data_IF_343566013848
#
_entry.id   IF_343566013848
#
_cell.length_a   1.000
_cell.length_b   1.000
_cell.length_c   1.000
_cell.angle_alpha   90.00
_cell.angle_beta   90.00
_cell.angle_gamma   90.00
#
_symmetry.space_group_name_H-M   'P 1'
#
loop_
_entity.id
_entity.type
_entity.pdbx_description
1 polymer ?
#
# COMPACT_ATOMS: atom_id res chain seq x y z
N UNK A 1 -7.96 6.85 1.94
CA UNK A 1 -9.19 7.51 1.88
C UNK A 1 -10.40 6.42 1.41
N UNK A 2 -10.26 5.81 0.74
CA UNK A 2 -11.86 4.72 0.67
C UNK A 2 -11.73 3.87 1.99
N UNK A 3 -10.71 3.60 3.16
CA UNK A 3 -10.90 3.13 4.73
C UNK A 3 -11.65 4.54 5.38
N UNK A 4 -11.31 6.04 4.79
CA UNK A 4 -11.82 7.04 5.70
C UNK A 4 -13.25 7.64 4.97
N UNK A 5 -13.47 7.22 3.45
CA UNK A 5 -14.78 6.99 2.90
C UNK A 5 -15.72 6.32 3.59
N UNK A 6 -15.39 4.68 4.08
CA UNK A 6 -16.06 3.58 4.30
C UNK A 6 -16.38 4.11 6.03
N UNK A 7 -16.10 5.33 6.87
CA UNK A 7 -16.15 5.56 8.04
C UNK A 7 -17.01 6.71 7.64
N UNK A 8 -17.01 7.22 6.84
CA UNK A 8 -18.04 8.14 6.16
C UNK A 8 -19.19 7.67 5.77
N UNK A 9 -19.26 6.63 4.88
CA UNK A 9 -20.59 5.79 4.58
C UNK A 9 -21.60 5.46 5.70
N UNK A 10 -21.09 4.95 6.28
CA UNK A 10 -22.43 4.48 7.60
C UNK A 10 -22.81 5.15 8.67
N UNK A 11 -21.75 6.66 8.61
CA UNK A 11 -22.11 8.01 9.06
C UNK A 11 -23.57 8.78 8.04
N UNK A 12 -23.10 8.52 7.13
CA UNK A 12 -23.93 9.44 6.20
C UNK A 12 -25.66 8.86 5.87
N UNK A 13 -25.35 7.66 5.54
CA UNK A 13 -26.67 6.30 5.75
C UNK A 13 -27.45 6.90 7.06
N UNK A 14 -26.79 6.99 8.75
CA UNK A 14 -27.31 7.92 9.81
C UNK A 14 -27.11 9.43 9.68
N UNK A 15 -26.87 10.54 8.85
CA UNK A 15 -27.00 11.78 9.13
C UNK A 15 -27.92 12.01 8.69
N UNK A 16 -29.37 11.70 7.63
CA UNK A 16 -30.10 11.46 6.87
C UNK A 16 -31.51 11.60 7.63
N UNK A 17 -31.24 11.01 8.73
CA UNK A 17 -32.13 11.11 9.60
C UNK A 17 -32.71 12.50 10.67
N UNK A 18 -34.09 12.91 9.95
CA UNK A 18 -34.07 13.90 11.06
C UNK A 18 -34.12 13.75 12.31
N UNK A 19 -32.96 14.76 12.93
CA UNK A 19 -33.57 14.48 14.80
C UNK A 19 -34.99 15.02 15.12
N UNK A 20 -35.60 13.65 15.57
CA UNK A 20 -36.65 14.29 16.52
C UNK A 20 -36.00 14.29 18.16
N UNK A 21 -36.38 15.33 18.75
CA UNK A 21 -37.04 15.61 19.88
C UNK A 21 -35.55 16.08 20.50
N UNK A 22 -35.94 17.12 21.05
CA UNK A 22 -34.91 18.47 21.84
C UNK A 22 -35.61 17.79 23.06
N UNK A 23 -34.83 18.18 24.12
CA UNK A 23 -34.28 18.41 25.56
C UNK A 23 -33.53 19.34 25.89
N UNK A 24 -33.48 20.75 25.67
CA UNK A 24 -32.26 21.54 26.37
C UNK A 24 -32.34 21.15 28.02
N UNK A 25 -31.07 21.05 28.27
CA UNK A 25 -30.85 21.41 29.66
C UNK A 25 -29.48 21.52 30.02
N UNK A 26 -29.73 22.94 30.74
CA UNK A 26 -28.26 23.50 31.20
C UNK A 26 -28.03 23.35 31.95
N UNK A 27 -26.31 22.90 32.01
CA UNK A 27 -25.22 22.76 33.60
C UNK A 27 -24.38 23.16 33.31
N UNK A 28 -24.44 24.10 33.82
CA UNK A 28 -23.28 25.15 34.93
C UNK A 28 -21.62 24.63 34.82
N UNK A 29 -21.19 25.60 34.51
CA UNK A 29 -20.04 25.93 34.61
C UNK A 29 -19.21 26.06 35.96
N UNK A 30 -17.94 24.81 36.01
CA UNK A 30 -17.33 25.12 37.32
C UNK A 30 -15.78 24.48 36.95
N UNK A 31 -14.71 24.73 37.11
CA UNK A 31 -13.11 24.59 37.42
C UNK A 31 -12.14 25.78 36.91
N UNK A 32 -11.64 26.06 37.85
CA UNK A 32 -10.62 25.85 38.37
C UNK A 32 -9.24 26.08 37.68
N UNK A 33 -8.61 26.86 37.67
CA UNK A 33 -6.59 27.30 37.99
C UNK A 33 -5.84 26.51 37.38
N UNK A 34 -5.09 27.52 36.39
CA UNK A 34 -3.94 26.87 35.61
C UNK A 34 -2.86 27.87 36.43
N UNK A 35 -2.07 26.95 37.81
CA UNK A 35 -1.05 27.68 37.99
C UNK A 35 0.15 27.04 37.06
N UNK A 36 1.29 28.27 36.80
CA UNK A 36 2.06 28.14 35.71
C UNK A 36 3.35 28.22 36.61
N UNK A 37 4.58 27.36 35.73
CA UNK A 37 5.86 26.76 36.07
C UNK A 37 6.53 26.39 35.03
N UNK A 38 7.72 27.71 34.73
CA UNK A 38 9.05 27.80 34.32
C UNK A 38 10.23 26.63 34.85
N UNK A 39 10.64 26.04 33.32
CA UNK A 39 12.08 26.09 34.27
C UNK A 39 12.80 25.81 32.46
N UNK A 40 13.30 26.16 31.82
CA UNK A 40 14.85 26.87 32.00
C UNK A 40 15.61 25.37 30.79
N UNK A 41 16.50 25.68 29.63
CA UNK A 41 17.50 25.19 29.46
C UNK A 41 18.73 25.95 29.77
N UNK A 42 19.79 24.89 29.73
CA UNK A 42 21.04 25.28 29.26
C UNK A 42 21.71 24.83 27.88
N UNK A 43 22.34 25.65 27.17
CA UNK A 43 23.37 25.39 26.27
C UNK A 43 24.75 25.08 26.47
N UNK A 44 25.71 24.25 25.59
CA UNK A 44 27.08 24.32 25.76
C UNK A 44 27.93 24.57 24.33
N UNK A 45 28.90 25.26 24.57
CA UNK A 45 29.78 26.19 24.06
C UNK A 45 31.16 25.17 23.67
N UNK A 46 31.98 25.48 22.92
CA UNK A 46 32.93 24.71 22.47
C UNK A 46 34.11 24.42 22.64
N UNK A 47 35.02 23.60 22.39
CA UNK A 47 36.32 23.10 22.64
C UNK A 47 37.27 23.15 21.74
N UNK A 48 38.41 23.48 21.78
CA UNK A 48 39.62 23.49 20.45
C UNK A 48 40.53 22.27 20.17
N UNK A 49 40.87 22.48 18.97
CA UNK A 49 42.23 21.29 18.74
C UNK A 49 43.20 22.06 18.74
N UNK A 50 44.53 21.41 18.79
CA UNK A 50 45.74 21.62 18.32
C UNK A 50 46.34 21.09 17.67
N UNK A 51 47.50 21.31 16.79
CA UNK A 51 48.34 21.48 16.09
C UNK A 51 49.71 21.08 16.24
N UNK A 52 50.48 20.93 15.49
CA UNK A 52 52.15 20.97 15.00
C UNK A 52 52.81 19.50 15.46
N UNK A 53 54.12 19.04 14.57
CA UNK A 53 54.81 19.91 13.78
C UNK A 53 55.60 19.23 12.74
N UNK A 54 56.05 18.79 11.70
CA UNK A 54 56.99 18.40 10.68
C UNK A 54 58.61 18.46 11.58
N UNK A 55 59.45 18.04 11.01
CA UNK A 55 60.93 18.08 11.06
C UNK A 55 61.24 17.12 10.13
N UNK A 56 62.67 17.61 9.57
CA UNK A 56 63.01 17.22 8.18
C UNK A 56 64.37 17.18 8.44
N UNK A 57 65.04 15.98 7.50
CA UNK A 57 66.29 15.43 7.13
C UNK A 57 67.25 15.47 8.02
N UNK A 58 68.60 14.27 7.29
CA UNK A 58 68.99 13.92 5.57
C UNK A 58 70.06 12.84 5.80
N UNK A 59 70.10 12.47 4.68
CA UNK A 59 71.10 12.24 3.56
C UNK A 59 72.06 10.75 3.94
N UNK A 60 72.23 9.09 3.02
CA UNK A 60 73.40 9.18 2.62
C UNK A 60 73.48 7.52 1.75
N UNK A 61 73.61 7.55 0.70
CA UNK A 61 73.68 6.22 -0.68
C UNK A 61 74.27 5.40 -0.18
N UNK A 62 73.90 4.03 -0.47
CA UNK A 62 74.86 3.45 -1.77
C UNK A 62 73.48 2.26 -2.50
N UNK A 63 74.27 1.82 -3.48
CA UNK A 63 73.30 1.12 -4.55
C UNK A 63 73.19 -0.99 -4.50
N UNK A 64 72.69 -0.91 -5.34
CA UNK A 64 72.27 -2.40 -6.01
C UNK A 64 71.02 -3.41 -5.50
N UNK A 65 71.07 -4.10 -6.44
CA UNK A 65 70.24 -3.76 -7.76
C UNK A 65 68.66 -4.12 -8.17
N UNK A 66 68.41 -4.11 -8.89
CA UNK A 66 66.82 -4.14 -9.41
C UNK A 66 66.09 -5.35 -9.74
N UNK A 67 65.25 -6.23 -9.13
CA UNK A 67 64.61 -7.06 -9.31
C UNK A 67 64.00 -6.87 -10.32
N UNK A 68 63.54 -8.13 -10.97
CA UNK A 68 62.79 -8.39 -12.31
C UNK A 68 60.96 -8.28 -11.79
N UNK A 69 60.38 -8.01 -13.13
CA UNK A 69 59.15 -7.53 -12.97
C UNK A 69 58.11 -8.78 -13.26
N UNK A 70 58.17 -9.90 -12.38
CA UNK A 70 57.30 -11.16 -12.84
C UNK A 70 56.62 -11.25 -11.34
N UNK A 71 55.75 -10.91 -10.82
CA UNK A 71 54.50 -11.81 -10.34
C UNK A 71 53.25 -10.90 -10.45
N UNK A 72 52.78 -10.54 -11.84
CA UNK A 72 51.44 -9.97 -12.02
C UNK A 72 50.36 -10.86 -11.93
N UNK A 73 49.94 -10.96 -10.70
CA UNK A 73 48.74 -11.99 -10.35
C UNK A 73 47.74 -11.34 -11.18
N UNK A 74 47.88 -12.21 -12.42
CA UNK A 74 45.85 -12.13 -13.46
C UNK A 74 45.35 -12.24 -12.70
N UNK A 75 44.82 -10.61 -12.38
CA UNK A 75 43.43 -10.50 -11.53
C UNK A 75 42.33 -11.20 -12.28
N UNK A 76 42.06 -12.32 -12.33
CA UNK A 76 40.80 -12.31 -13.03
C UNK A 76 39.39 -11.05 -13.34
N UNK A 77 39.69 -10.93 -14.77
CA UNK A 77 38.50 -9.75 -14.66
C UNK A 77 37.62 -9.84 -13.68
N UNK A 78 36.44 -9.03 -12.81
CA UNK A 78 35.40 -9.00 -12.47
C UNK A 78 34.71 -8.58 -13.16
N UNK A 79 33.58 -9.75 -13.02
CA UNK A 79 32.36 -8.50 -14.39
C UNK A 79 31.84 -7.68 -13.56
N UNK A 80 31.49 -6.46 -14.60
CA UNK A 80 30.41 -5.15 -14.45
C UNK A 80 29.18 -6.23 -13.81
N UNK A 81 28.58 -5.39 -12.80
CA UNK A 81 27.09 -5.60 -11.57
C UNK A 81 26.22 -5.35 -12.33
N UNK A 82 26.61 -4.89 -12.94
CA UNK A 82 25.40 -4.10 -14.06
C UNK A 82 24.79 -5.50 -15.03
N UNK A 83 23.65 -5.53 -14.90
CA UNK A 83 22.85 -7.17 -15.63
C UNK A 83 23.51 -7.26 -17.07
N UNK A 84 23.21 -5.76 -17.39
CA UNK A 84 23.22 -5.44 -19.07
C UNK A 84 24.65 -5.10 -20.00
N UNK A 85 25.45 -5.06 -18.98
CA UNK A 85 27.36 -5.17 -19.30
C UNK A 85 27.76 -5.93 -19.10
N UNK A 86 28.53 -6.35 -20.50
CA UNK A 86 29.66 -7.52 -20.55
C UNK A 86 31.04 -7.02 -20.15
N UNK A 87 31.13 -5.84 -19.99
CA UNK A 87 32.39 -5.13 -19.89
C UNK A 87 32.97 -5.67 -18.70
N UNK A 88 34.69 -5.66 -18.57
CA UNK A 88 35.41 -6.40 -17.00
C UNK A 88 34.90 -5.01 -16.08
N UNK A 89 34.35 -5.06 -14.69
CA UNK A 89 34.19 -4.15 -13.99
C UNK A 89 36.01 -3.70 -13.28
N UNK A 90 35.62 -2.32 -13.31
CA UNK A 90 37.80 -1.89 -12.95
C UNK A 90 37.48 -1.10 -12.12
N UNK A 91 36.11 -0.79 -11.19
CA UNK A 91 35.52 0.19 -10.06
C UNK A 91 34.68 -0.52 -9.11
N UNK A 92 35.14 -0.23 -7.87
CA UNK A 92 34.30 -0.81 -6.67
C UNK A 92 33.50 0.58 -6.79
N UNK A 93 32.23 -0.38 -6.14
CA UNK A 93 31.58 0.85 -5.35
C UNK A 93 31.93 1.67 -4.29
N UNK A 94 32.11 2.68 -4.43
CA UNK A 94 32.27 3.51 -2.80
C UNK A 94 31.77 3.37 -1.69
N UNK A 95 30.28 2.62 -1.33
CA UNK A 95 29.61 2.32 -0.16
C UNK A 95 29.92 0.98 0.36
N UNK A 96 29.65 -0.43 -0.53
CA UNK A 96 29.73 -1.58 -0.02
C UNK A 96 31.46 -1.87 -0.23
N UNK A 97 31.52 -1.66 -1.10
CA UNK A 97 33.38 -2.22 -2.08
C UNK A 97 32.77 -3.48 -2.33
N UNK A 98 31.90 -4.27 -2.85
CA UNK A 98 31.52 -5.55 -2.86
C UNK A 98 30.94 -5.45 -4.11
N UNK A 99 30.17 -4.46 -5.15
CA UNK A 99 29.88 -4.09 -6.51
C UNK A 99 30.87 -3.91 -7.23
N UNK A 100 31.51 -4.45 -8.59
CA UNK A 100 32.34 -3.89 -9.30
C UNK A 100 31.43 -3.55 -10.49
N UNK A 101 32.36 -2.25 -11.77
CA UNK A 101 31.24 -1.67 -12.56
C UNK A 101 32.11 -1.09 -13.44
N UNK A 102 32.27 -1.10 -14.58
CA UNK A 102 33.41 -0.66 -15.88
C UNK A 102 33.06 0.77 -15.94
N UNK A 103 32.03 1.61 -15.29
CA UNK A 103 31.65 3.04 -15.05
C UNK A 103 30.49 3.49 -14.52
N UNK A 104 31.05 4.77 -14.65
CA UNK A 104 30.50 5.58 -13.34
C UNK A 104 28.32 5.46 -14.08
N UNK A 105 28.26 5.62 -15.33
CA UNK A 105 26.79 5.55 -15.97
C UNK A 105 25.87 3.71 -15.58
N UNK A 106 27.33 3.03 -15.71
CA UNK A 106 26.66 1.47 -14.72
C UNK A 106 25.92 1.50 -13.78
N UNK A 107 26.91 2.00 -13.08
CA UNK A 107 27.03 2.27 -11.62
C UNK A 107 25.42 2.84 -11.19
N UNK A 108 25.22 4.10 -12.29
CA UNK A 108 24.13 4.78 -11.88
C UNK A 108 22.90 3.69 -12.02
N UNK A 109 22.80 2.94 -13.41
CA UNK A 109 21.74 2.24 -13.90
C UNK A 109 21.96 1.03 -13.04
N UNK A 110 22.59 0.14 -12.48
CA UNK A 110 21.89 -0.65 -11.30
C UNK A 110 22.07 -0.40 -9.91
N UNK A 111 21.98 1.30 -9.71
CA UNK A 111 21.83 1.80 -8.06
C UNK A 111 20.91 1.04 -7.74
N UNK A 112 19.89 1.47 -8.32
CA UNK A 112 18.29 1.03 -7.97
C UNK A 112 18.06 -0.73 -7.33
N UNK A 113 18.80 -1.51 -8.06
CA UNK A 113 18.92 -2.66 -7.79
C UNK A 113 19.54 -3.10 -6.39
N UNK A 114 20.71 -2.08 -6.25
CA UNK A 114 22.10 -2.28 -5.66
C UNK A 114 22.40 -1.63 -4.50
N UNK A 115 21.18 -0.35 -4.39
CA UNK A 115 20.97 0.27 -3.10
C UNK A 115 20.42 -0.35 -2.24
N UNK A 116 19.75 -1.62 -2.19
CA UNK A 116 19.15 -2.37 -1.35
C UNK A 116 20.37 -3.53 -0.44
N UNK A 117 20.92 -3.75 -1.09
CA UNK A 117 22.03 -4.31 -0.53
C UNK A 117 23.61 -3.77 0.12
N UNK A 118 23.39 -2.38 -0.49
CA UNK A 118 24.81 -1.52 -0.30
C UNK A 118 24.70 -1.07 1.13
N UNK A 119 25.86 -0.99 2.11
CA UNK A 119 26.12 -0.13 2.96
C UNK A 119 26.23 1.51 3.33
N UNK A 120 24.80 1.99 2.61
CA UNK A 120 24.86 3.49 2.24
C UNK A 120 23.47 3.20 2.90
N UNK A 121 23.27 4.96 3.71
CA UNK A 121 21.86 5.42 4.14
C UNK A 121 21.04 5.44 3.10
N UNK A 122 20.14 4.48 3.10
CA UNK A 122 18.33 4.58 2.36
C UNK A 122 17.41 5.34 3.45
N UNK A 123 17.37 6.88 2.51
CA UNK A 123 16.37 7.75 2.60
C UNK A 123 15.57 7.63 1.93
N UNK A 124 13.92 8.34 2.37
CA UNK A 124 13.02 8.14 1.67
C UNK A 124 12.76 8.42 0.38
N UNK A 125 13.71 9.09 -0.66
CA UNK A 125 13.64 9.61 -1.85
C UNK A 125 14.00 7.68 -3.03
N UNK A 126 14.79 6.97 -2.01
CA UNK A 126 15.15 5.62 -2.98
C UNK A 126 13.56 5.09 -2.70
N UNK A 127 12.59 5.00 -1.53
CA UNK A 127 11.68 4.17 -1.81
C UNK A 127 10.49 4.61 -2.64
N UNK A 128 10.69 6.08 -2.94
CA UNK A 128 9.78 6.87 -3.61
C UNK A 128 9.97 6.14 -5.45
N UNK A 129 11.38 6.33 -5.39
CA UNK A 129 11.89 6.06 -6.97
C UNK A 129 11.60 4.01 -6.91
N UNK A 130 11.94 3.79 -5.83
CA UNK A 130 11.59 2.26 -6.11
C UNK A 130 9.98 2.08 -6.63
N UNK A 131 8.87 3.02 -5.57
CA UNK A 131 7.57 2.84 -6.16
C UNK A 131 7.22 2.90 -7.46
N UNK A 132 8.09 4.08 -7.74
CA UNK A 132 7.55 4.88 -9.54
C UNK A 132 7.75 3.77 -10.61
N UNK A 133 9.11 3.11 -10.47
CA UNK A 133 9.79 2.36 -11.38
C UNK A 133 8.39 1.07 -11.38
N UNK A 134 8.50 0.53 -10.35
CA UNK A 134 7.21 -0.57 -10.32
C UNK A 134 5.85 -0.19 -10.75
N UNK A 135 5.14 0.85 -10.42
CA UNK A 135 4.16 1.39 -10.83
C UNK A 135 3.22 1.06 -9.67
N UNK A 136 3.62 1.50 -8.43
CA UNK A 136 3.20 1.16 -6.95
C UNK A 136 2.99 2.37 -6.29
N UNK A 137 1.85 2.05 -5.61
CA UNK A 137 1.94 3.37 -4.28
C UNK A 137 3.33 3.28 -3.43
N UNK A 138 3.91 4.26 -3.23
CA UNK A 138 4.75 4.16 -1.79
C UNK A 138 4.04 3.37 -0.42
N UNK A 139 4.40 2.50 0.38
CA UNK A 139 4.43 1.74 2.03
C UNK A 139 5.10 2.21 3.00
N UNK A 140 6.53 2.15 2.06
CA UNK A 140 7.27 3.33 3.26
C UNK A 140 6.58 4.28 3.83
N UNK A 141 5.89 4.47 5.54
CA UNK A 141 5.27 5.64 5.98
C UNK A 141 6.30 6.84 5.83
N UNK A 142 7.55 7.01 6.13
CA UNK A 142 8.29 8.12 6.28
C UNK A 142 8.21 8.69 4.79
N UNK A 143 8.02 7.63 3.62
CA UNK A 143 8.56 8.32 2.22
C UNK A 143 6.82 9.09 1.53
N UNK A 144 5.61 8.43 2.12
CA UNK A 144 4.38 9.02 2.29
C UNK A 144 4.03 9.87 2.55
N UNK A 145 4.67 10.41 4.00
CA UNK A 145 4.90 11.76 3.99
C UNK A 145 5.61 12.92 3.38
N UNK A 146 7.11 12.66 3.62
CA UNK A 146 7.95 13.35 3.12
C UNK A 146 7.78 13.97 1.67
N UNK A 147 6.68 12.92 0.81
CA UNK A 147 6.68 13.42 -0.69
C UNK A 147 4.86 13.61 -0.43
N UNK A 148 4.32 14.13 0.11
CA UNK A 148 2.77 14.25 -0.01
C UNK A 148 1.64 13.17 -0.06
N UNK A 149 2.28 12.24 -0.50
CA UNK A 149 0.77 11.18 -0.35
C UNK A 149 0.15 10.89 0.46
N UNK A 150 0.21 11.01 2.22
CA UNK A 150 -0.05 11.56 3.29
C UNK A 150 -1.39 12.55 2.84
N UNK A 151 -0.90 13.56 2.45
CA UNK A 151 -2.27 14.76 2.20
C UNK A 151 -2.98 14.30 0.67
N UNK A 152 -2.49 13.63 -0.21
CA UNK A 152 -3.25 13.87 -1.39
C UNK A 152 -3.91 12.76 -1.32
N UNK A 153 -4.10 12.18 -0.44
CA UNK A 153 -5.47 11.60 -0.67
C UNK A 153 -5.67 10.46 -1.57
N UNK A 154 -6.50 10.67 -2.36
CA UNK A 154 -7.84 9.87 -3.62
C UNK A 154 -6.51 10.46 -4.88
N UNK A 155 -5.63 11.54 -4.77
CA UNK A 155 -4.59 11.84 -6.01
C UNK A 155 -3.15 11.32 -5.37
N UNK A 156 -3.11 10.04 -4.61
CA UNK A 156 -2.01 9.44 -5.00
C UNK A 156 -1.70 8.89 -6.36
N UNK A 157 -2.56 8.16 -7.09
CA UNK A 157 -2.09 8.09 -8.35
C UNK A 157 -1.66 9.10 -9.07
N UNK A 158 -2.19 10.01 -9.14
CA UNK A 158 -1.99 11.14 -10.12
C UNK A 158 -0.33 11.96 -9.41
N UNK A 159 -0.23 11.69 -8.44
CA UNK A 159 0.72 12.51 -7.58
C UNK A 159 1.93 11.29 -7.87
N UNK A 160 1.74 10.14 -7.96
CA UNK A 160 2.95 8.91 -8.74
C UNK A 160 3.33 8.91 -10.25
N UNK A 161 2.27 9.14 -10.74
CA UNK A 161 2.35 9.35 -12.16
C UNK A 161 3.23 10.79 -12.43
N UNK A 162 2.80 11.88 -11.18
CA UNK A 162 3.83 13.21 -11.38
C UNK A 162 5.26 13.32 -11.23
N UNK A 163 5.68 11.94 -10.28
CA UNK A 163 7.07 11.77 -10.17
C UNK A 163 7.78 10.88 -11.21
N UNK A 164 7.04 10.39 -11.64
CA UNK A 164 6.90 9.36 -13.13
C UNK A 164 7.99 10.37 -14.37
N UNK A 165 6.86 11.04 -13.93
CA UNK A 165 7.12 12.02 -15.38
C UNK A 165 8.00 13.04 -14.57
N UNK A 166 8.54 13.48 -13.99
CA UNK A 166 10.00 14.29 -12.97
C UNK A 166 10.82 13.41 -13.58
N UNK A 167 10.83 12.29 -13.43
CA UNK A 167 12.39 11.23 -13.70
C UNK A 167 12.67 10.70 -15.13
N UNK A 168 10.77 10.78 -16.05
CA UNK A 168 10.99 10.51 -17.09
C UNK A 168 11.64 11.53 -17.98
N UNK A 169 11.29 13.32 -17.78
CA UNK A 169 11.52 14.23 -18.16
C UNK A 169 13.67 14.38 -17.54
N UNK A 170 13.93 14.07 -16.69
CA UNK A 170 14.46 14.76 -15.81
C UNK A 170 15.68 13.40 -15.65
N UNK A 171 16.29 12.38 -16.60
CA UNK A 171 16.70 11.06 -16.22
C UNK A 171 17.96 10.91 -15.01
N UNK A 172 18.68 12.10 -15.33
CA UNK A 172 20.10 12.43 -14.31
C UNK A 172 19.52 12.64 -12.58
N UNK A 173 18.23 12.84 -12.61
CA UNK A 173 17.82 13.48 -11.15
C UNK A 173 18.06 11.93 -10.71
N UNK A 174 19.00 12.06 -9.35
CA UNK A 174 19.30 11.05 -8.50
C UNK A 174 18.01 11.00 -7.01
N UNK A 175 17.98 9.57 -6.33
CA UNK A 175 16.98 9.92 -5.42
C UNK A 175 17.42 10.80 -4.27
N UNK A 176 19.12 10.63 -4.17
CA UNK A 176 19.42 11.77 -3.25
C UNK A 176 19.30 12.87 -3.40
N UNK A 177 19.44 13.47 -4.53
CA UNK A 177 18.86 15.03 -4.99
C UNK A 177 17.38 15.16 -5.20
N UNK A 178 16.45 14.11 -5.09
CA UNK A 178 15.32 14.80 -5.11
C UNK A 178 15.12 14.52 -3.61
N UNK A 179 15.56 13.89 -2.58
CA UNK A 179 15.80 13.84 -1.49
C UNK A 179 15.77 15.32 -0.27
N UNK A 180 17.39 15.94 -1.24
CA UNK A 180 17.69 17.14 -0.90
C UNK A 180 17.00 18.41 -1.32
N UNK A 181 16.07 18.00 -2.78
CA UNK A 181 14.80 19.20 -2.89
C UNK A 181 14.07 19.37 -1.88
N UNK A 182 13.82 18.04 -1.56
CA UNK A 182 12.60 18.10 -0.18
C UNK A 182 12.68 18.34 1.25
N UNK A 183 14.26 18.20 1.80
CA UNK A 183 14.85 19.10 2.71
C UNK A 183 15.12 20.39 2.53
N UNK A 184 15.03 20.73 1.75
CA UNK A 184 15.06 22.32 1.88
C UNK A 184 13.66 23.13 0.91
N UNK A 185 13.07 22.72 0.70
CA UNK A 185 11.66 22.84 0.57
C UNK A 185 11.30 23.63 -0.64
N UNK A 186 12.03 22.62 -1.64
CA UNK A 186 12.44 23.15 -3.07
C UNK A 186 11.77 22.39 -4.11
N UNK A 187 11.10 21.25 -3.51
CA UNK A 187 10.06 20.39 -4.53
C UNK A 187 9.18 21.08 -5.35
N UNK A 188 8.56 21.92 -5.20
CA UNK A 188 7.60 22.47 -6.18
C UNK A 188 8.15 23.65 -6.93
N UNK A 189 9.22 24.14 -6.84
CA UNK A 189 9.87 24.87 -7.31
C UNK A 189 10.57 23.87 -8.56
N UNK A 190 11.75 22.86 -8.29
CA UNK A 190 12.54 22.17 -8.88
C UNK A 190 11.17 21.18 -9.83
N UNK A 191 9.82 20.67 -9.43
CA UNK A 191 8.86 20.36 -10.25
C UNK A 191 8.36 21.08 -11.20
N UNK A 192 8.07 22.64 -11.05
CA UNK A 192 7.92 23.25 -12.35
C UNK A 192 9.20 23.39 -13.33
N UNK A 193 9.93 23.73 -12.71
CA UNK A 193 11.44 23.64 -13.78
C UNK A 193 11.80 22.64 -14.50
N UNK A 194 11.64 21.62 -13.89
CA UNK A 194 11.88 20.18 -14.63
C UNK A 194 10.99 19.85 -15.65
N UNK A 195 9.84 20.49 -15.58
CA UNK A 195 8.48 19.85 -16.58
C UNK A 195 8.35 21.43 -18.26
N UNK A 196 9.06 22.46 -17.02
CA UNK A 196 8.74 24.07 -18.03
C UNK A 196 9.73 23.74 -18.43
N UNK A 197 11.07 23.06 -18.75
CA UNK A 197 11.88 23.00 -19.67
C UNK A 197 11.42 22.16 -20.83
N UNK A 198 10.56 21.31 -20.70
CA UNK A 198 10.39 20.76 -22.28
C UNK A 198 9.01 21.26 -22.90
N UNK A 199 8.86 21.45 -23.56
CA UNK A 199 7.58 21.71 -24.91
C UNK A 199 6.28 21.82 -24.29
N UNK A 200 5.32 22.61 -24.03
CA UNK A 200 3.57 21.98 -22.99
C UNK A 200 2.76 21.16 -23.53
N UNK A 201 3.28 20.95 -24.74
CA UNK A 201 2.35 19.22 -25.13
C UNK A 201 3.14 17.97 -24.82
N UNK A 202 4.52 18.27 -24.56
CA UNK A 202 5.52 16.78 -23.86
C UNK A 202 5.45 16.65 -22.51
N UNK A 203 4.63 17.44 -21.66
CA UNK A 203 4.55 17.76 -19.99
C UNK A 203 3.51 16.53 -19.49
N UNK A 204 2.75 16.12 -20.27
CA UNK A 204 1.53 14.99 -19.65
C UNK A 204 0.61 15.74 -19.04
N UNK A 205 -0.56 14.71 -18.49
CA UNK A 205 -1.77 15.32 -17.84
C UNK A 205 -1.87 15.43 -16.19
N UNK A 206 -0.25 15.19 -15.70
CA UNK A 206 -0.35 15.11 -14.57
C UNK A 206 0.53 16.63 -14.00
N UNK A 207 1.04 17.22 -14.96
CA UNK A 207 1.83 18.47 -14.56
C UNK A 207 0.87 19.62 -14.54
N UNK A 208 -0.34 19.90 -15.35
CA UNK A 208 -1.27 20.66 -15.01
C UNK A 208 -2.19 20.21 -13.85
N UNK A 209 -2.55 18.83 -13.46
CA UNK A 209 -3.22 18.93 -12.43
C UNK A 209 -2.34 19.64 -11.59
N UNK A 210 -1.52 18.79 -10.92
CA UNK A 210 -0.08 19.53 -10.42
C UNK A 210 -0.21 20.92 -10.19
N UNK A 211 -0.12 21.61 -10.71
CA UNK A 211 -0.27 23.26 -10.96
C UNK A 211 -1.51 23.95 -9.89
N UNK A 212 -2.83 22.64 -10.05
CA UNK A 212 -3.64 23.07 -9.30
C UNK A 212 -3.96 22.53 -7.83
N UNK A 213 -2.77 21.42 -7.93
CA UNK A 213 -3.03 20.86 -6.58
C UNK A 213 -1.89 21.11 -5.63
N UNK A 214 -1.13 22.26 -6.04
CA UNK A 214 0.50 22.45 -4.87
C UNK A 214 0.42 22.32 -3.57
N UNK A 215 -0.91 22.45 -2.93
CA UNK A 215 -1.04 22.35 -1.58
C UNK A 215 -0.71 20.87 -0.98
N UNK A 216 -0.80 19.97 -2.05
CA UNK A 216 -0.35 18.52 -1.35
C UNK A 216 1.21 18.65 -1.02
N UNK A 217 2.22 20.03 -1.22
CA UNK A 217 3.94 19.56 -1.49
C UNK A 217 4.41 21.15 -0.70
N UNK A 218 3.42 21.90 -0.53
CA UNK A 218 4.20 23.42 -0.08
C UNK A 218 3.35 23.83 1.11
N UNK A 219 2.91 23.12 1.78
CA UNK A 219 2.55 23.03 3.31
C UNK A 219 1.25 23.99 3.55
N UNK A 220 0.65 24.55 2.43
CA UNK A 220 -0.37 25.22 2.08
C UNK A 220 -1.28 24.26 2.97
N UNK A 221 -2.20 25.10 3.59
CA UNK A 221 -3.98 24.75 4.18
C UNK A 221 -4.25 23.39 3.22
N UNK A 222 -4.84 22.79 3.39
CA UNK A 222 -5.48 21.49 2.71
C UNK A 222 -6.71 22.57 2.29
N UNK A 223 -6.99 22.65 1.12
CA UNK A 223 -7.83 23.58 0.46
C UNK A 223 -9.20 22.60 1.14
N UNK A 224 -10.18 23.54 1.82
CA UNK A 224 -11.33 22.58 2.16
C UNK A 224 -11.70 21.52 1.05
N UNK A 225 -11.21 20.25 1.57
CA UNK A 225 -11.51 19.20 0.34
C UNK A 225 -13.01 19.34 0.24
N UNK A 226 -13.37 19.21 -1.33
CA UNK A 226 -14.04 18.16 -1.31
C UNK A 226 -14.47 17.49 -0.78
N UNK A 227 -14.65 16.94 0.60
CA UNK A 227 -14.14 16.53 1.52
C UNK A 227 -14.67 14.72 1.57
N UNK A 228 -14.67 13.71 2.30
CA UNK A 228 -15.17 12.25 2.21
C UNK A 228 -16.43 12.52 1.95
N UNK A 229 -17.31 13.66 2.19
CA UNK A 229 -18.49 13.83 2.26
C UNK A 229 -18.97 14.34 0.57
N UNK A 230 -18.14 15.62 -0.07
CA UNK A 230 -18.61 15.83 -1.06
C UNK A 230 -18.09 14.72 -2.29
N UNK A 231 -17.01 13.72 -1.84
CA UNK A 231 -16.91 12.89 -3.01
C UNK A 231 -17.99 11.96 -2.98
N UNK A 232 -18.84 11.58 -1.66
CA UNK A 232 -19.82 10.33 -1.46
C UNK A 232 -20.88 11.48 -1.98
N UNK A 233 -21.24 12.28 -1.77
CA UNK A 233 -22.19 13.29 -3.14
C UNK A 233 -21.76 13.61 -4.23
N UNK A 234 -20.65 13.55 -5.21
CA UNK A 234 -20.24 13.82 -6.09
C UNK A 234 -21.15 11.77 -6.55
N UNK A 235 -20.45 10.71 -5.94
CA UNK A 235 -20.78 9.11 -6.47
C UNK A 235 -22.16 8.62 -6.19
N UNK A 236 -22.86 9.96 -5.32
CA UNK A 236 -24.22 9.43 -5.17
C UNK A 236 -25.12 10.23 -6.63
N UNK A 237 -24.89 10.91 -6.88
CA UNK A 237 -25.56 11.61 -7.83
C UNK A 237 -25.36 10.86 -9.17
N UNK A 238 -24.32 10.95 -9.38
CA UNK A 238 -23.35 9.72 -10.37
C UNK A 238 -24.74 8.63 -10.47
N UNK A 239 -25.29 8.17 -9.29
CA UNK A 239 -25.71 6.85 -9.23
C UNK A 239 -27.45 6.94 -9.64
N UNK A 240 -27.74 8.58 -8.72
CA UNK A 240 -28.92 8.92 -8.96
C UNK A 240 -29.13 9.49 -10.41
N UNK A 241 -28.37 9.88 -11.53
CA UNK A 241 -28.29 9.98 -12.37
C UNK A 241 -28.89 9.07 -13.43
N UNK A 242 -27.70 7.90 -13.27
CA UNK A 242 -28.19 6.58 -13.94
C UNK A 242 -29.75 5.90 -13.67
N UNK A 243 -29.83 5.97 -12.81
CA UNK A 243 -31.05 5.68 -11.64
C UNK A 243 -32.58 6.15 -12.29
N UNK A 244 -31.92 7.34 -13.53
CA UNK A 244 -33.42 8.22 -13.29
C UNK A 244 -33.55 9.13 -12.42
N UNK A 245 -34.13 8.77 -11.11
CA UNK A 245 -34.59 9.06 -10.21
C UNK A 245 -33.83 9.87 -8.74
N UNK A 246 -33.66 10.74 -8.03
CA UNK A 246 -32.89 11.06 -6.94
C UNK A 246 -34.37 10.34 -5.55
N UNK A 247 -33.41 9.39 -5.04
CA UNK A 247 -34.02 8.75 -4.36
C UNK A 247 -33.35 9.05 -2.35
N UNK A 248 -32.96 9.77 -2.14
CA UNK A 248 -31.95 10.29 -1.21
C UNK A 248 -32.50 10.29 -0.28
N UNK A 249 -34.09 10.68 -0.19
CA UNK A 249 -34.76 10.87 0.75
C UNK A 249 -35.57 9.58 1.39
N UNK A 250 -35.56 8.68 0.65
CA UNK A 250 -36.18 7.00 0.91
C UNK A 250 -34.83 6.76 1.48
N UNK A 251 -33.70 6.66 1.03
CA UNK A 251 -32.72 5.23 1.38
C UNK A 251 -32.54 5.43 2.83
N UNK A 252 -32.49 6.69 3.73
CA UNK A 252 -32.63 6.47 5.06
C UNK A 252 -33.10 5.16 5.55
N UNK A 253 -34.50 4.79 4.91
CA UNK A 253 -35.74 3.43 5.33
C UNK A 253 -35.26 2.26 4.75
N UNK A 254 -34.47 2.45 3.68
CA UNK A 254 -34.38 1.13 3.04
C UNK A 254 -33.32 0.00 4.11
N UNK A 255 -33.72 -1.12 3.96
CA UNK A 255 -33.03 -1.94 4.19
C UNK A 255 -31.30 -2.30 4.28
N UNK A 256 -30.79 -2.48 4.90
CA UNK A 256 -28.92 -2.27 5.17
C UNK A 256 -28.32 -3.41 3.72
N UNK A 257 -29.21 -4.49 3.09
CA UNK A 257 -28.32 -4.81 1.95
C UNK A 257 -29.04 -3.94 0.69
N UNK A 258 -30.00 -2.74 0.67
CA UNK A 258 -30.30 -2.05 -0.78
C UNK A 258 -29.18 -1.06 -0.18
N UNK A 259 -28.53 -0.43 0.84
CA UNK A 259 -28.02 0.75 0.97
C UNK A 259 -26.73 -0.01 0.76
N UNK A 260 -26.10 -1.42 0.78
CA UNK A 260 -25.38 -1.98 0.30
C UNK A 260 -24.85 -1.72 -1.16
N UNK A 261 -26.01 -2.30 -1.56
CA UNK A 261 -26.23 -2.23 -3.03
C UNK A 261 -25.94 -0.72 -3.66
N UNK A 262 -26.57 -0.21 -2.95
CA UNK A 262 -26.67 1.48 -3.59
C UNK A 262 -25.15 1.90 -3.26
N UNK A 263 -24.10 1.83 -2.42
CA UNK A 263 -22.81 1.72 -2.25
C UNK A 263 -21.76 1.24 -3.47
N UNK A 264 -22.15 0.12 -3.75
CA UNK A 264 -21.66 -0.83 -4.27
C UNK A 264 -21.69 -0.03 -5.74
N UNK A 265 -23.10 0.51 -5.94
CA UNK A 265 -23.23 0.93 -7.58
C UNK A 265 -22.90 2.45 -7.72
N UNK A 266 -22.68 3.18 -7.13
CA UNK A 266 -22.06 4.64 -6.95
C UNK A 266 -20.60 4.51 -6.70
N UNK A 267 -20.07 3.43 -6.06
CA UNK A 267 -18.82 3.34 -6.11
C UNK A 267 -18.11 3.05 -7.32
N UNK A 268 -18.72 1.79 -8.08
CA UNK A 268 -18.38 1.38 -9.69
C UNK A 268 -18.68 2.25 -10.48
N UNK A 269 -19.80 2.87 -10.27
CA UNK A 269 -19.90 3.76 -11.83
C UNK A 269 -19.00 5.31 -11.85
N UNK A 270 -18.44 5.19 -10.75
CA UNK A 270 -17.23 6.25 -10.41
C UNK A 270 -15.78 6.05 -10.40
N UNK A 271 -15.19 4.80 -10.69
CA UNK A 271 -14.61 3.89 -11.12
C UNK A 271 -13.79 3.35 -9.87
N UNK A 272 -14.56 3.45 -8.55
CA UNK A 272 -14.32 3.55 -7.22
C UNK A 272 -14.31 1.65 -6.83
N UNK A 273 -13.58 1.14 -5.90
CA UNK A 273 -14.00 0.27 -5.52
C UNK A 273 -14.18 -0.14 -4.21
N UNK A 274 -14.84 -0.92 -3.59
CA UNK A 274 -14.88 -1.25 -1.81
C UNK A 274 -13.56 -1.27 -1.27
N UNK A 275 -13.05 -0.86 -0.27
CA UNK A 275 -12.24 -0.87 0.56
C UNK A 275 -12.10 -2.56 1.38
N UNK A 276 -11.10 -2.73 1.97
CA UNK A 276 -10.66 -4.32 2.40
C UNK A 276 -11.62 -4.03 4.14
N UNK A 277 -11.33 -2.47 4.40
CA UNK A 277 -12.23 -1.77 5.90
C UNK A 277 -13.73 -2.16 5.32
N UNK A 278 -14.49 -2.52 4.34
CA UNK A 278 -15.66 -2.99 4.56
C UNK A 278 -15.90 -4.47 4.15
N UNK A 279 -16.97 -5.09 4.82
CA UNK A 279 -17.53 -5.75 4.38
C UNK A 279 -18.02 -5.96 3.04
N UNK A 280 -18.57 -4.69 2.39
CA UNK A 280 -19.00 -4.97 1.04
C UNK A 280 -17.27 -5.59 0.15
N UNK A 281 -16.61 -5.43 0.70
CA UNK A 281 -15.42 -6.09 -0.39
C UNK A 281 -15.21 -7.45 -0.15
N UNK A 282 -15.71 -7.87 0.78
CA UNK A 282 -16.28 -9.84 0.78
C UNK A 282 -17.17 -10.05 -0.10
N UNK A 283 -18.61 -9.10 0.44
CA UNK A 283 -19.38 -9.49 0.07
C UNK A 283 -19.79 -8.90 -1.57
N UNK A 284 -19.42 -8.13 -2.02
CA UNK A 284 -18.80 -8.17 -3.65
C UNK A 284 -18.08 -8.86 -4.59
N UNK A 285 -16.92 -9.36 -3.39
CA UNK A 285 -16.26 -10.88 -3.98
C UNK A 285 -14.94 -10.11 -4.43
N UNK A 286 -14.07 -9.16 -3.94
CA UNK A 286 -12.93 -8.16 -4.31
C UNK A 286 -12.14 -9.08 -3.68
N UNK A 287 -12.65 -9.70 -2.43
CA UNK A 287 -11.45 -10.68 -1.82
C UNK A 287 -11.03 -11.74 -2.39
N UNK A 288 -11.89 -12.36 -3.54
CA UNK A 288 -11.36 -13.33 -4.70
C UNK A 288 -9.97 -13.06 -5.27
N UNK A 289 -9.92 -11.50 -5.61
CA UNK A 289 -8.33 -10.99 -6.33
C UNK A 289 -7.27 -11.47 -5.56
N UNK A 290 -6.43 -11.40 -6.23
CA UNK A 290 -4.89 -12.22 -5.61
C UNK A 290 -3.99 -10.52 -5.42
N UNK A 291 -4.56 -9.71 -5.94
CA UNK A 291 -3.44 -8.29 -5.78
C UNK A 291 -4.63 -7.56 -6.55
N UNK A 292 -3.97 -5.93 -6.57
CA UNK A 292 -4.78 -4.92 -7.16
C UNK A 292 -5.09 -4.61 -8.13
N UNK A 293 -4.02 -5.68 -9.40
CA UNK A 293 -4.33 -6.25 -10.85
C UNK A 293 -6.11 -6.15 -10.91
N UNK A 294 -5.92 -7.71 -10.32
CA UNK A 294 -7.65 -8.17 -10.11
C UNK A 294 -8.52 -7.57 -9.89
N UNK A 295 -8.52 -6.86 -8.74
CA UNK A 295 -9.09 -5.86 -7.94
C UNK A 295 -9.78 -5.01 -8.81
N UNK A 296 -8.76 -4.41 -9.85
CA UNK A 296 -9.34 -3.22 -11.12
C UNK A 296 -9.79 -3.87 -12.18
N UNK A 297 -9.88 -5.14 -12.39
CA UNK A 297 -10.16 -5.60 -13.32
C UNK A 297 -11.87 -6.31 -12.67
N UNK A 298 -11.60 -6.55 -12.15
CA UNK A 298 -13.21 -6.90 -10.93
C UNK A 298 -13.67 -5.45 -10.61
N UNK A 299 -13.50 -4.30 -10.51
CA UNK A 299 -14.05 -3.04 -10.46
C UNK A 299 -14.41 -2.52 -11.92
N UNK A 300 -13.94 -3.20 -13.09
CA UNK A 300 -14.27 -2.44 -14.39
C UNK A 300 -15.53 -3.51 -14.64
N UNK A 301 -15.24 -4.74 -14.76
CA UNK A 301 -16.46 -5.54 -14.47
C UNK A 301 -18.12 -5.09 -13.54
N UNK A 302 -17.93 -4.82 -12.83
CA UNK A 302 -19.14 -4.11 -12.03
C UNK A 302 -19.42 -3.09 -12.69
N UNK A 303 -18.21 -2.35 -13.18
CA UNK A 303 -18.84 -0.55 -13.95
C UNK A 303 -19.52 -1.30 -15.16
N UNK A 304 -19.23 -1.87 -16.06
CA UNK A 304 -19.49 -2.68 -17.13
C UNK A 304 -21.00 -3.42 -17.07
N UNK A 305 -21.22 -3.85 -15.83
CA UNK A 305 -22.42 -4.82 -15.50
C UNK A 305 -23.63 -3.69 -15.22
N UNK A 306 -23.04 -2.69 -14.71
CA UNK A 306 -24.15 -1.44 -14.31
C UNK A 306 -24.34 -0.21 -14.73
N UNK A 307 -23.49 -0.10 -16.05
CA UNK A 307 -24.02 0.18 -17.57
C UNK A 307 -25.21 -0.40 -17.92
N UNK A 308 -25.24 -1.68 -17.93
CA UNK A 308 -25.71 -2.94 -18.64
C UNK A 308 -27.24 -2.91 -18.13
N UNK A 309 -27.36 -3.18 -16.24
CA UNK A 309 -28.03 -3.81 -15.44
C UNK A 309 -28.85 -2.44 -14.88
N UNK A 310 -30.25 -2.66 -15.06
CA UNK A 310 -30.90 -1.93 -13.27
C UNK A 310 -30.20 -1.53 -12.20
N UNK A 311 -30.81 -1.14 -11.60
CA UNK A 311 -30.17 -1.09 -9.81
C UNK A 311 -31.15 -1.66 -9.28
N UNK A 312 -32.51 -2.19 -9.75
CA UNK A 312 -32.97 -3.14 -9.27
C UNK A 312 -33.03 -4.41 -9.22
N UNK A 313 -32.51 -4.81 -10.68
CA UNK A 313 -32.32 -6.15 -11.19
C UNK A 313 -30.56 -6.60 -10.12
N UNK A 314 -29.71 -5.52 -9.97
CA UNK A 314 -28.42 -6.00 -8.99
C UNK A 314 -29.46 -6.15 -8.11
N UNK A 315 -30.12 -5.71 -6.99
CA UNK A 315 -30.82 -5.79 -5.68
C UNK A 315 -30.87 -6.68 -5.39
N UNK A 316 -31.87 -7.27 -6.74
CA UNK A 316 -32.35 -8.19 -6.45
C UNK A 316 -31.48 -9.55 -6.79
N UNK A 317 -30.87 -9.58 -7.79
CA UNK A 317 -29.76 -10.47 -7.58
C UNK A 317 -28.23 -10.77 -6.64
N UNK A 318 -28.41 -9.47 -5.79
CA UNK A 318 -27.50 -9.21 -4.64
C UNK A 318 -28.48 -10.01 -3.76
N UNK A 319 -29.72 -9.73 -3.12
CA UNK A 319 -30.13 -10.44 -2.06
C UNK A 319 -30.41 -11.81 -2.23
N UNK A 320 -30.47 -12.25 -3.40
CA UNK A 320 -30.37 -13.72 -3.92
C UNK A 320 -29.48 -14.62 -4.47
N UNK A 321 -27.89 -14.09 -4.15
CA UNK A 321 -26.61 -14.92 -3.93
C UNK A 321 -26.45 -15.21 -5.80
N UNK A 322 -27.35 -14.18 -6.66
CA UNK A 322 -27.54 -14.52 -7.96
C UNK A 322 -26.58 -13.29 -8.79
N UNK A 323 -25.39 -12.79 -7.91
CA UNK A 323 -24.54 -11.56 -8.74
C UNK A 323 -23.61 -12.11 -9.82
N UNK A 324 -23.18 -13.24 -9.54
CA UNK A 324 -21.94 -13.91 -10.85
C UNK A 324 -23.13 -14.37 -12.04
N UNK A 325 -24.38 -14.95 -11.77
CA UNK A 325 -25.30 -14.93 -12.89
C UNK A 325 -25.67 -14.17 -13.70
N UNK A 326 -25.44 -13.29 -13.02
CA UNK A 326 -26.15 -11.89 -13.34
C UNK A 326 -24.95 -10.92 -14.13
N UNK A 327 -23.54 -11.35 -13.79
CA UNK A 327 -22.28 -10.69 -14.64
C UNK A 327 -22.59 -11.28 -16.07
N UNK A 328 -22.56 -13.21 -15.72
CA UNK A 328 -22.80 -14.28 -16.71
C UNK A 328 -23.63 -13.54 -18.21
N UNK A 329 -25.30 -12.74 -17.30
CA UNK A 329 -25.98 -12.35 -18.21
C UNK A 329 -25.48 -11.43 -19.07
N UNK A 330 -24.68 -10.38 -18.44
CA UNK A 330 -24.46 -9.33 -19.08
C UNK A 330 -23.42 -8.98 -19.89
N UNK A 331 -22.66 -10.40 -19.76
CA UNK A 331 -21.13 -10.43 -20.42
C UNK A 331 -20.20 -9.65 -20.00
N UNK A 332 -20.00 -9.61 -18.21
CA UNK A 332 -19.47 -8.50 -17.67
C UNK A 332 -18.12 -9.20 -16.78
N UNK A 333 -18.24 -10.36 -16.78
CA UNK A 333 -17.28 -11.11 -15.97
C UNK A 333 -15.92 -10.78 -16.31
N UNK A 334 -14.57 -10.65 -15.80
CA UNK A 334 -13.12 -10.86 -16.33
C UNK A 334 -12.39 -11.56 -17.26
N UNK A 335 -12.40 -11.21 -18.15
CA UNK A 335 -11.58 -12.14 -19.05
C UNK A 335 -10.08 -12.58 -18.97
N UNK A 336 -9.40 -13.58 -19.13
CA UNK A 336 -8.07 -13.78 -18.94
C UNK A 336 -7.74 -14.41 -17.57
N UNK A 337 -8.82 -14.19 -16.71
CA UNK A 337 -8.38 -14.09 -15.23
C UNK A 337 -9.25 -15.93 -14.55
N UNK A 338 -8.23 -17.01 -15.31
CA UNK A 338 -9.65 -18.08 -14.53
C UNK A 338 -9.01 -18.37 -13.21
N UNK A 339 -8.05 -18.28 -12.38
CA UNK A 339 -8.01 -18.56 -11.00
C UNK A 339 -8.76 -17.10 -10.32
N UNK A 340 -9.25 -16.33 -10.64
CA UNK A 340 -10.33 -15.04 -10.38
C UNK A 340 -11.43 -15.74 -10.37
N UNK A 341 -11.56 -15.60 -11.72
CA UNK A 341 -13.15 -16.72 -11.99
C UNK A 341 -13.55 -17.37 -10.88
N UNK A 342 -13.00 -18.31 -10.78
CA UNK A 342 -13.01 -19.54 -9.86
C UNK A 342 -13.68 -19.75 -8.59
N UNK A 343 -12.42 -18.22 -7.54
CA UNK A 343 -12.95 -18.06 -6.57
C UNK A 343 -14.17 -17.15 -6.20
N UNK A 344 -14.37 -16.20 -7.15
CA UNK A 344 -15.20 -15.08 -7.60
C UNK A 344 -16.52 -15.69 -7.51
N UNK A 345 -16.76 -17.13 -8.16
CA UNK A 345 -18.13 -17.92 -8.34
C UNK A 345 -18.06 -18.09 -7.14
N UNK A 346 -17.22 -18.46 -6.22
CA UNK A 346 -17.51 -19.66 -5.24
C UNK A 346 -17.60 -18.15 -3.88
N UNK A 347 -17.58 -17.18 -4.45
CA UNK A 347 -17.56 -16.09 -2.98
C UNK A 347 -19.19 -15.54 -3.61
N UNK A 348 -19.49 -15.09 -4.82
CA UNK A 348 -20.27 -14.45 -5.10
C UNK A 348 -22.28 -15.21 -4.99
N UNK A 349 -21.46 -16.67 -5.21
CA UNK A 349 -23.28 -18.08 -5.23
C UNK A 349 -23.28 -17.90 -3.69
N UNK A 350 -22.88 -17.73 -2.77
CA UNK A 350 -23.72 -17.52 -1.39
C UNK A 350 -23.01 -16.22 -0.64
N UNK A 351 -22.80 -15.47 -1.23
CA UNK A 351 -22.75 -13.70 -1.14
C UNK A 351 -24.44 -13.16 -1.48
N UNK A 352 -24.66 -12.38 -0.47
CA UNK A 352 -23.77 -11.58 1.24
C UNK A 352 -24.43 -12.72 2.29
N UNK A 353 -24.88 -13.58 2.29
CA UNK A 353 -25.44 -14.36 2.81
C UNK A 353 -24.34 -15.60 3.92
N UNK A 354 -23.83 -16.33 3.77
CA UNK A 354 -22.50 -16.86 3.78
C UNK A 354 -21.06 -16.87 2.80
N UNK A 355 -19.79 -16.78 3.60
CA UNK A 355 -18.52 -17.07 3.40
C UNK A 355 -17.62 -17.49 3.58
N UNK A 356 -17.00 -18.40 3.14
CA UNK A 356 -15.89 -19.08 3.80
C UNK A 356 -15.00 -18.00 4.57
N UNK A 357 -14.69 -18.56 5.89
CA UNK A 357 -13.87 -17.92 6.98
C UNK A 357 -12.63 -17.03 6.23
N UNK A 358 -11.82 -17.62 5.08
CA UNK A 358 -10.80 -17.61 4.63
C UNK A 358 -11.00 -16.24 3.61
N UNK A 359 -12.16 -15.38 3.40
CA UNK A 359 -11.94 -14.34 2.94
C UNK A 359 -11.91 -13.40 4.22
N UNK A 360 -12.86 -13.57 5.36
CA UNK A 360 -12.46 -12.86 6.58
C UNK A 360 -11.34 -12.99 7.12
N UNK A 361 -10.49 -13.78 6.81
CA UNK A 361 -8.88 -14.00 7.35
C UNK A 361 -7.77 -12.84 6.30
N UNK A 362 -8.55 -13.24 5.15
CA UNK A 362 -7.72 -12.29 4.13
C UNK A 362 -7.80 -10.61 4.09
N UNK A 363 -9.11 -10.45 4.35
CA UNK A 363 -10.12 -9.22 4.62
C UNK A 363 -9.25 -8.70 6.15
N UNK A 364 -8.59 -9.59 7.20
CA UNK A 364 -7.94 -8.86 8.36
C UNK A 364 -6.64 -8.48 7.89
N UNK A 365 -6.33 -8.65 7.44
CA UNK A 365 -4.66 -8.73 6.99
C UNK A 365 -4.66 -8.08 5.78
N UNK A 366 -5.19 -7.21 4.77
CA UNK A 366 -5.13 -6.66 4.04
C UNK A 366 -5.71 -5.16 4.49
N UNK A 367 -6.95 -5.30 5.15
CA UNK A 367 -6.93 -3.74 6.03
C UNK A 367 -6.26 -3.29 7.11
N UNK A 368 -5.41 -4.33 7.79
CA UNK A 368 -4.57 -4.10 9.12
C UNK A 368 -5.48 -4.03 10.07
N UNK A 369 -4.72 -4.95 10.85
CA UNK A 369 -5.42 -5.74 12.10
C UNK A 369 -5.12 -4.32 13.36
N UNK A 370 -4.49 -3.33 13.61
CA UNK A 370 -4.64 -2.39 14.57
C UNK A 370 -5.77 -2.05 14.92
N UNK A 371 -6.94 -1.84 14.04
CA UNK A 371 -8.46 -1.31 14.43
C UNK A 371 -9.24 -2.81 13.99
N UNK A 372 -9.12 -3.11 13.37
CA UNK A 372 -10.28 -4.61 12.88
C UNK A 372 -10.16 -5.69 13.92
N UNK A 373 -10.92 -5.52 14.43
CA UNK A 373 -11.42 -7.21 15.40
C UNK A 373 -11.62 -8.15 14.34
N UNK A 374 -11.14 -9.06 14.51
CA UNK A 374 -10.99 -10.41 13.56
C UNK A 374 -12.57 -11.03 13.79
N UNK A 375 -13.47 -11.49 12.82
CA UNK A 375 -14.60 -11.90 13.49
C UNK A 375 -14.37 -13.25 14.32
N UNK A 376 -15.63 -13.92 15.03
CA UNK A 376 -15.32 -15.32 15.96
C UNK A 376 -15.00 -16.74 14.85
N UNK A 377 -14.83 -16.76 13.63
CA UNK A 377 -14.74 -17.61 12.94
C UNK A 377 -12.85 -17.40 12.30
N UNK A 378 -12.85 -15.98 12.38
CA UNK A 378 -11.37 -16.27 11.83
C UNK A 378 -10.37 -16.53 13.45
N UNK A 379 -10.86 -15.57 14.59
CA UNK A 379 -10.31 -16.33 15.44
C UNK A 379 -10.32 -17.71 15.79
N UNK A 380 -10.94 -18.44 15.82
CA UNK A 380 -10.81 -19.75 15.46
C UNK A 380 -10.44 -20.51 14.88
N UNK A 381 -10.60 -20.55 13.75
CA UNK A 381 -10.49 -21.20 12.59
C UNK A 381 -9.06 -21.06 12.02
N UNK A 382 -8.15 -19.99 12.25
CA UNK A 382 -6.94 -19.43 12.03
C UNK A 382 -6.25 -19.32 13.48
N UNK A 383 -6.58 -19.85 14.02
CA UNK A 383 -5.64 -20.26 15.79
C UNK A 383 -5.31 -18.83 16.21
N UNK A 384 -5.84 -17.66 16.36
CA UNK A 384 -5.37 -16.40 16.61
C UNK A 384 -6.03 -16.92 18.37
N UNK A 385 -6.91 -17.15 18.36
CA UNK A 385 -7.74 -17.76 19.87
C UNK A 385 -6.45 -18.41 20.94
N UNK A 386 -5.56 -18.79 20.24
CA UNK A 386 -3.95 -19.94 20.59
C UNK A 386 -2.99 -18.60 21.30
N UNK A 387 -3.60 -17.49 20.99
CA UNK A 387 -2.58 -16.37 21.12
C UNK A 387 -2.19 -15.75 22.59
N UNK A 388 -1.25 -15.77 23.29
CA UNK A 388 -1.03 -15.43 24.58
C UNK A 388 -0.88 -14.41 24.88
N UNK A 389 -0.18 -13.65 23.56
CA UNK A 389 0.76 -12.27 23.65
C UNK A 389 0.41 -11.82 22.36
N UNK A 390 0.75 -10.21 22.06
CA UNK A 390 0.74 -8.84 21.10
C UNK A 390 1.88 -9.93 20.02
N UNK A 391 3.28 -10.23 20.43
CA UNK A 391 4.32 -10.77 19.56
C UNK A 391 3.34 -11.84 18.89
N UNK A 392 3.02 -13.09 19.69
CA UNK A 392 2.09 -14.16 19.43
C UNK A 392 1.26 -13.58 18.10
N UNK A 393 0.19 -12.95 18.02
CA UNK A 393 -0.83 -12.55 17.49
C UNK A 393 -0.11 -11.55 16.00
N UNK A 394 0.65 -11.01 16.37
CA UNK A 394 1.47 -10.19 15.23
C UNK A 394 2.44 -11.61 14.33
N UNK A 395 3.37 -12.11 14.82
CA UNK A 395 4.01 -13.10 14.29
C UNK A 395 2.97 -14.17 12.80
N UNK A 396 1.34 -14.87 13.98
CA UNK A 396 0.52 -15.05 13.24
C UNK A 396 0.11 -14.39 12.33
N UNK A 397 0.16 -12.69 12.38
CA UNK A 397 -0.53 -12.39 11.06
C UNK A 397 0.43 -11.87 10.04
N UNK A 398 1.76 -11.88 10.39
CA UNK A 398 3.25 -11.81 9.54
C UNK A 398 3.02 -13.19 8.15
N UNK A 399 3.05 -14.26 9.21
CA UNK A 399 2.60 -15.67 8.57
C UNK A 399 1.63 -15.45 7.61
N UNK A 400 0.57 -15.65 8.09
CA UNK A 400 -0.65 -15.20 7.58
C UNK A 400 0.03 -14.25 5.84
N UNK A 401 0.33 -13.00 5.92
CA UNK A 401 0.22 -11.84 5.32
C UNK A 401 1.32 -12.14 4.42
N UNK A 402 2.70 -13.02 4.66
CA UNK A 402 3.43 -13.63 3.90
C UNK A 402 3.00 -14.57 2.87
N UNK A 403 2.06 -15.52 3.91
CA UNK A 403 1.50 -16.53 2.48
C UNK A 403 0.51 -16.14 1.65
N UNK A 404 -0.54 -15.43 2.06
CA UNK A 404 -1.67 -14.45 0.93
C UNK A 404 -0.37 -13.51 -0.32
N UNK A 405 0.72 -13.24 -0.22
CA UNK A 405 1.77 -12.49 -0.94
C UNK A 405 2.26 -13.25 -1.79
N UNK A 406 2.45 -14.76 -1.55
CA UNK A 406 3.00 -15.59 -2.41
C UNK A 406 2.17 -16.16 -3.81
N UNK A 407 2.99 -16.29 -4.69
CA UNK A 407 2.20 -16.26 -6.21
C UNK A 407 1.36 -18.03 -5.87
N UNK A 408 2.27 -19.07 -5.32
CA UNK A 408 1.98 -20.39 -5.21
C UNK A 408 0.49 -20.79 -3.78
N UNK A 409 0.21 -19.51 -3.03
CA UNK A 409 -1.21 -19.65 -2.14
C UNK A 409 -2.32 -19.38 -2.81
N UNK A 410 -3.08 -20.36 -2.37
CA UNK A 410 -4.48 -20.51 -2.61
C UNK A 410 -5.13 -20.32 -1.48
N UNK A 411 -5.83 -19.19 -1.03
CA UNK A 411 -7.08 -19.42 0.08
C UNK A 411 -8.21 -20.70 0.00
N UNK A 412 -8.85 -20.87 -0.86
CA UNK A 412 -9.36 -21.93 -0.87
C UNK A 412 -8.96 -23.10 -0.22
N UNK A 413 -7.68 -23.58 -0.82
CA UNK A 413 -6.74 -24.56 -0.13
C UNK A 413 -6.26 -24.23 1.39
N UNK A 414 -6.28 -22.75 1.70
CA UNK A 414 -6.04 -23.06 2.93
C UNK A 414 -7.81 -22.93 3.73
N UNK A 415 -8.32 -22.41 3.36
CA UNK A 415 -10.00 -23.15 4.07
C UNK A 415 -10.06 -24.22 4.21
N UNK A 416 -9.69 -25.49 3.13
CA UNK A 416 -9.81 -27.13 3.32
C UNK A 416 -8.64 -27.30 4.44
N UNK A 417 -7.50 -27.04 4.22
CA UNK A 417 -6.81 -27.21 5.25
C UNK A 417 -7.15 -27.52 6.70
N UNK A 418 -7.60 -25.94 6.37
CA UNK A 418 -8.37 -25.44 8.11
C UNK A 418 -9.39 -26.41 8.56
N UNK A 419 -10.15 -26.44 7.40
CA UNK A 419 -11.49 -27.73 7.65
C UNK A 419 -10.93 -29.23 8.10
N UNK A 420 -9.60 -29.33 7.71
CA UNK A 420 -9.34 -30.51 7.86
C UNK A 420 -7.97 -30.59 8.93
N UNK A 421 -8.13 -29.40 9.67
CA UNK A 421 -7.13 -29.05 11.06
C UNK A 421 -5.45 -29.70 10.26
N UNK A 422 -5.57 -29.28 9.61
CA UNK A 422 -3.76 -29.03 9.25
C UNK A 422 -3.13 -27.92 8.71
N UNK A 423 -3.78 -26.73 9.24
CA UNK A 423 -3.29 -25.25 8.81
C UNK A 423 -1.59 -25.29 8.59
N UNK A 424 -1.24 -25.72 9.80
CA UNK A 424 0.21 -25.71 10.16
C UNK A 424 1.27 -26.38 9.05
N UNK A 425 0.70 -27.19 8.23
CA UNK A 425 0.72 -28.30 7.54
C UNK A 425 1.26 -27.35 6.03
N UNK A 426 -0.16 -27.00 5.44
CA UNK A 426 0.01 -26.31 4.33
C UNK A 426 0.68 -24.57 4.20
N UNK A 427 0.28 -24.14 5.23
CA UNK A 427 1.24 -22.34 5.46
C UNK A 427 2.65 -22.75 5.68
N UNK A 428 3.16 -24.31 6.18
CA UNK A 428 4.17 -24.53 6.61
C UNK A 428 5.09 -24.48 5.00
N UNK A 429 4.47 -25.29 3.96
CA UNK A 429 4.88 -25.63 2.71
C UNK A 429 4.57 -24.32 2.12
N UNK A 430 4.86 -23.00 2.01
CA UNK A 430 4.34 -21.82 1.27
C UNK A 430 5.50 -20.90 2.15
N UNK A 431 5.35 -20.87 3.54
CA UNK A 431 6.19 -20.20 4.47
C UNK A 431 7.68 -21.14 5.37
N UNK A 432 8.11 -21.99 4.57
CA UNK A 432 9.35 -22.17 5.82
C UNK A 432 9.83 -21.62 6.74
N UNK A 433 9.92 -22.36 8.03
CA UNK A 433 9.99 -21.95 9.15
C UNK A 433 11.31 -22.84 9.42
N UNK A 434 12.39 -21.89 9.72
CA UNK A 434 14.10 -22.05 9.96
C UNK A 434 13.99 -22.33 11.91
N UNK A 435 13.69 -21.78 12.44
CA UNK A 435 14.30 -21.83 13.94
C UNK A 435 13.08 -22.82 14.51
N UNK A 436 13.51 -23.44 15.45
CA UNK A 436 12.67 -24.54 16.41
C UNK A 436 12.05 -24.40 17.39
N UNK A 437 12.13 -22.52 18.00
CA UNK A 437 11.36 -21.95 18.63
C UNK A 437 10.08 -21.79 17.72
N UNK A 438 10.57 -21.00 16.62
CA UNK A 438 9.00 -20.52 15.70
C UNK A 438 8.21 -21.72 15.32
N UNK A 439 8.79 -22.69 14.57
CA UNK A 439 8.02 -23.99 14.70
C UNK A 439 7.25 -24.66 15.70
N UNK A 440 7.85 -24.67 16.66
CA UNK A 440 6.57 -25.05 17.74
C UNK A 440 5.61 -24.12 18.48
N UNK A 441 5.79 -22.81 18.25
CA UNK A 441 5.02 -21.29 18.29
C UNK A 441 4.30 -21.54 17.90
N UNK A 442 4.50 -22.24 16.10
CA UNK A 442 3.51 -21.75 15.14
C UNK A 442 2.50 -23.16 15.07
N UNK A 443 3.12 -24.34 15.15
CA UNK A 443 2.22 -25.53 15.26
C UNK A 443 1.70 -25.53 16.57
N UNK A 444 1.92 -24.85 17.83
CA UNK A 444 0.84 -24.74 18.66
C UNK A 444 -0.40 -23.33 18.16
N UNK A 445 -0.22 -22.22 17.58
CA UNK A 445 -1.28 -21.20 17.72
C UNK A 445 -1.97 -21.78 16.24
N UNK A 446 -1.28 -22.51 15.20
CA UNK A 446 -2.50 -23.01 14.41
C UNK A 446 -2.75 -24.19 14.45
N UNK A 447 -3.39 -24.33 15.87
CA UNK A 447 -4.36 -25.55 15.80
C UNK A 447 -6.00 -25.12 16.07
N UNK A 448 -6.54 -25.83 15.35
CA UNK A 448 -8.38 -25.20 15.63
C UNK A 448 -9.12 -26.34 16.13
N UNK A 449 -10.26 -26.72 16.23
CA UNK A 449 -11.16 -27.62 16.47
C UNK A 449 -11.61 -28.44 15.14
N UNK A 450 -10.95 -28.68 14.75
CA UNK A 450 -11.16 -29.53 12.94
C UNK A 450 -10.26 -30.34 13.04
N UNK A 451 -10.34 -31.54 12.06
CA UNK A 451 -12.18 -31.59 11.97
C UNK A 451 -13.00 -32.21 13.10
N UNK A 452 -14.63 -31.41 12.67
CA UNK A 452 -15.61 -31.54 13.87
C UNK A 452 -15.83 -33.01 14.10
N UNK A 453 -15.82 -34.03 14.92
CA UNK A 453 -16.11 -34.96 14.98
C UNK A 453 -17.64 -34.81 14.83
N UNK A 454 -18.29 -35.89 13.40
CA UNK A 454 -19.30 -36.60 13.21
C UNK A 454 -20.11 -36.51 13.67
N UNK A 455 -21.61 -35.56 14.09
CA UNK A 455 -22.67 -35.47 15.37
C UNK A 455 -23.85 -36.73 14.24
#
# INVERSE_FOLDING_TARGET
MLSYLASYWPTWLSLQAPNQDGEETEVSTSGCSADNERESHPTPGPEEKPILTDGVNPSITSEQPAPTPETQDRKIPVKCSNFDCEEPGTRLCSGCKSAFYCSGPCQTEHWEIHVWDCKVPIHTGHYLRKACLHDLLPTHQQTRFDYGFERAGSYCSNLLGLYQGLWYINQSLTSKELNRWRKNGLLVSKIKETFESVPAQCRGGYYPWFLQNQWILDESPIPEQEGAQAEVERMSKRAWDKIGKDLSSEMPRWPVEKKECFGHYAMALSRGRPPPSTNLWVHAGYCAASGEFEESQLGIAYCQLFERCTFDEYCVAYKSSAVYNLMEKYKALPSGLPSLLDNLRIVLLSSPIMHQSVWWLKQCIDDGLDEFQPSRSVVVDYGFINCKSVPEREALVNIYRTAFRCRDFDAMKLHEACIQGKIYGYVTQIVPLKKKGEIRTMKRLMRNPYPLPLL
#
